data_IF_269162881946
#
_entry.id   IF_269162881946
#
_cell.length_a   1.000
_cell.length_b   1.000
_cell.length_c   1.000
_cell.angle_alpha   90.00
_cell.angle_beta   90.00
_cell.angle_gamma   90.00
#
_symmetry.space_group_name_H-M   'P 1'
#
loop_
_entity.id
_entity.type
_entity.pdbx_description
1 polymer ?
#
# COMPACT_ATOMS: atom_id res chain seq x y z
N UNK A 1 13.48 -24.28 1.82
CA UNK A 1 13.51 -23.07 0.71
C UNK A 1 14.91 -22.30 1.32
N UNK A 2 15.20 -22.34 0.05
CA UNK A 2 16.86 -21.36 0.43
C UNK A 2 16.41 -19.81 0.28
N UNK A 3 17.29 -18.81 0.75
CA UNK A 3 16.95 -17.31 0.99
C UNK A 3 17.24 -16.63 -0.86
N UNK A 4 17.68 -17.26 -2.04
CA UNK A 4 17.38 -17.09 -2.90
C UNK A 4 15.99 -17.31 -3.86
N UNK A 5 15.60 -18.80 -3.20
CA UNK A 5 14.21 -19.30 -3.58
C UNK A 5 13.07 -18.41 -2.97
N UNK A 6 13.03 -17.44 -1.90
CA UNK A 6 12.53 -17.13 -1.04
C UNK A 6 12.02 -15.24 -1.71
N UNK A 7 13.49 -14.98 -1.97
CA UNK A 7 13.24 -13.82 -2.41
C UNK A 7 12.58 -13.48 -4.33
N UNK A 8 13.16 -14.71 -4.93
CA UNK A 8 12.25 -14.92 -6.53
C UNK A 8 11.07 -15.11 -5.95
N UNK A 9 10.55 -15.90 -4.91
CA UNK A 9 8.94 -16.58 -5.28
C UNK A 9 8.37 -15.48 -4.45
N UNK A 10 8.91 -14.34 -3.58
CA UNK A 10 8.43 -13.18 -3.54
C UNK A 10 8.21 -11.62 -4.68
N UNK A 11 9.07 -11.77 -5.61
CA UNK A 11 8.65 -11.13 -7.11
C UNK A 11 8.12 -11.63 -7.84
N UNK A 12 8.14 -13.62 -7.40
CA UNK A 12 6.75 -13.70 -8.65
C UNK A 12 5.44 -13.48 -8.12
N UNK A 13 5.42 -13.44 -6.61
CA UNK A 13 3.96 -13.19 -6.19
C UNK A 13 3.47 -12.23 -6.05
N UNK A 14 4.52 -11.16 -5.70
CA UNK A 14 3.85 -9.49 -6.16
C UNK A 14 3.94 -8.87 -7.82
N UNK A 15 4.00 -9.95 -8.48
CA UNK A 15 3.95 -9.90 -10.39
C UNK A 15 4.94 -8.83 -11.17
N UNK A 16 6.53 -9.17 -10.25
CA UNK A 16 7.24 -8.57 -10.51
C UNK A 16 8.47 -9.17 -11.83
N UNK A 17 8.13 -10.78 -11.91
CA UNK A 17 8.49 -11.44 -13.46
C UNK A 17 7.33 -11.63 -14.12
N UNK A 18 6.32 -11.76 -13.67
CA UNK A 18 5.24 -11.53 -15.26
C UNK A 18 4.28 -10.44 -14.57
N UNK A 19 3.57 -10.09 -15.82
CA UNK A 19 2.45 -9.04 -15.16
C UNK A 19 1.39 -9.71 -14.53
N UNK A 20 0.54 -8.71 -13.79
CA UNK A 20 -0.40 -9.00 -13.21
C UNK A 20 -1.49 -9.23 -14.19
N UNK A 21 -2.79 -10.34 -14.18
CA UNK A 21 -3.90 -10.41 -14.49
C UNK A 21 -5.11 -8.86 -14.07
N UNK A 22 -4.97 -8.62 -12.91
CA UNK A 22 -6.12 -8.02 -12.22
C UNK A 22 -5.03 -7.28 -10.91
N UNK A 23 -5.55 -6.25 -10.15
CA UNK A 23 -4.90 -5.63 -9.31
C UNK A 23 -4.90 -6.04 -7.64
N UNK A 24 -5.85 -7.12 -8.18
CA UNK A 24 -6.48 -8.27 -6.98
C UNK A 24 -4.91 -8.80 -6.16
N UNK A 25 -4.11 -9.34 -7.73
CA UNK A 25 -3.37 -10.14 -7.27
C UNK A 25 -2.20 -9.47 -6.94
N UNK A 26 -2.28 -8.17 -6.38
CA UNK A 26 -1.44 -7.15 -5.61
C UNK A 26 -1.76 -6.93 -4.49
N UNK A 27 -3.11 -7.06 -3.94
CA UNK A 27 -3.89 -6.84 -3.22
C UNK A 27 -4.24 -4.95 -3.10
N UNK A 28 -3.51 -4.43 -3.27
CA UNK A 28 -3.13 -3.14 -3.33
C UNK A 28 -1.81 -1.91 -3.64
N UNK A 29 -1.77 -0.85 -4.30
CA UNK A 29 -0.58 -0.58 -4.15
C UNK A 29 -0.63 0.75 -3.42
N UNK A 30 0.09 1.36 -2.92
CA UNK A 30 0.00 2.59 -2.05
C UNK A 30 -0.01 3.55 -2.98
N UNK A 31 -0.39 4.69 -2.79
CA UNK A 31 -1.11 5.85 -3.57
C UNK A 31 -1.33 6.85 -3.19
N UNK A 32 -0.38 7.13 -1.94
CA UNK A 32 0.28 8.25 -1.40
C UNK A 32 0.55 9.38 -2.27
N UNK A 33 1.55 9.29 -3.09
CA UNK A 33 2.00 9.84 -4.13
C UNK A 33 1.50 8.86 -5.66
N UNK A 34 0.85 9.74 -7.05
CA UNK A 34 0.42 9.57 -7.92
C UNK A 34 1.37 9.00 -8.86
N UNK A 35 2.92 9.21 -8.48
CA UNK A 35 3.86 9.28 -9.61
C UNK A 35 4.53 8.26 -9.21
N UNK A 36 4.62 7.66 -7.76
CA UNK A 36 4.77 6.15 -7.27
C UNK A 36 3.81 5.19 -7.19
N UNK A 37 2.69 5.18 -7.43
CA UNK A 37 1.80 4.08 -8.11
C UNK A 37 1.74 4.10 -9.25
N UNK A 38 2.12 4.59 -10.41
CA UNK A 38 2.09 5.02 -11.82
C UNK A 38 3.81 4.19 -11.57
N UNK A 39 4.78 4.08 -10.76
CA UNK A 39 5.67 2.85 -11.16
C UNK A 39 5.51 1.81 -10.99
N UNK A 40 4.99 1.79 -9.78
CA UNK A 40 4.55 0.50 -9.08
C UNK A 40 3.43 -0.36 -9.83
N UNK A 41 2.64 0.22 -10.76
CA UNK A 41 1.36 -0.34 -11.28
C UNK A 41 2.46 -0.96 -13.09
N UNK A 42 3.24 -0.28 -13.43
CA UNK A 42 4.19 -0.20 -14.64
C UNK A 42 4.99 -1.86 -14.51
N UNK A 43 6.01 -1.34 -12.95
CA UNK A 43 6.46 -3.01 -12.94
C UNK A 43 5.82 -4.31 -12.81
N UNK A 44 4.07 -3.83 -12.69
CA UNK A 44 3.28 -5.20 -12.65
C UNK A 44 2.21 -5.43 -13.82
N UNK A 45 2.33 -4.61 -14.96
CA UNK A 45 1.85 -4.00 -16.47
C UNK A 45 0.58 -3.86 -16.13
N UNK A 46 0.17 -3.22 -14.78
CA UNK A 46 -1.19 -3.11 -14.68
C UNK A 46 -1.65 -1.38 -14.81
N UNK A 47 -2.90 -1.08 -15.25
CA UNK A 47 -3.36 0.03 -15.74
C UNK A 47 -3.64 1.07 -13.81
N UNK A 48 -3.32 2.36 -13.56
CA UNK A 48 -3.68 2.98 -12.51
C UNK A 48 -5.52 3.10 -12.84
N UNK A 49 -5.65 2.17 -12.33
CA UNK A 49 -7.08 2.23 -12.27
C UNK A 49 -7.57 1.75 -11.04
N UNK A 50 -9.07 1.85 -10.70
CA UNK A 50 -9.48 1.47 -9.26
C UNK A 50 -9.36 2.54 -8.04
N UNK A 51 -10.21 1.69 -6.91
CA UNK A 51 -10.64 2.23 -5.68
C UNK A 51 -9.79 3.06 -5.32
N UNK A 52 -9.08 4.59 -5.05
CA UNK A 52 -8.12 5.09 -3.89
C UNK A 52 -8.90 5.47 -2.87
N UNK A 53 -8.28 5.24 -1.86
CA UNK A 53 -8.86 5.34 -0.46
C UNK A 53 -7.59 4.58 0.56
N UNK A 54 -7.96 4.75 1.94
CA UNK A 54 -7.38 4.93 3.25
C UNK A 54 -7.60 3.61 3.40
N UNK A 55 -6.61 2.84 3.63
CA UNK A 55 -6.89 1.10 4.08
C UNK A 55 -5.72 0.92 4.79
N UNK A 56 -4.77 0.22 4.29
CA UNK A 56 -3.22 -0.45 5.22
C UNK A 56 -2.50 0.70 5.51
N UNK A 57 -2.22 0.50 6.76
CA UNK A 57 -1.73 1.76 7.90
C UNK A 57 -2.34 3.10 8.01
N UNK A 58 -3.25 3.24 7.16
CA UNK A 58 -4.12 4.27 7.56
C UNK A 58 -3.97 5.43 6.22
N UNK A 59 -2.96 4.52 5.41
CA UNK A 59 -2.43 5.40 4.22
C UNK A 59 -3.79 5.08 3.08
N UNK A 60 -3.28 5.72 1.94
CA UNK A 60 -4.21 6.03 0.66
C UNK A 60 -3.61 4.56 -0.33
N UNK A 61 -4.57 3.85 -0.56
CA UNK A 61 -4.21 2.98 -1.50
C UNK A 61 -4.78 2.75 -2.76
N UNK A 62 -4.54 2.06 -3.54
CA UNK A 62 -5.33 1.83 -5.28
C UNK A 62 -5.58 0.17 -4.69
N UNK A 63 -6.94 0.34 -4.90
CA UNK A 63 -7.89 -1.12 -4.73
C UNK A 63 -8.54 -1.20 -5.98
N UNK A 64 -9.02 -2.72 -6.05
CA UNK A 64 -9.50 -3.42 -6.74
C UNK A 64 -10.90 -2.96 -6.56
N UNK A 65 -12.02 -2.41 -7.34
CA UNK A 65 -13.07 -1.88 -6.78
C UNK A 65 -14.46 -2.81 -5.96
N UNK A 66 -13.95 -3.98 -6.47
CA UNK A 66 -14.58 -5.52 -5.46
C UNK A 66 -14.28 -5.59 -4.68
N UNK A 67 -12.94 -4.65 -3.93
CA UNK A 67 -12.15 -5.25 -2.90
C UNK A 67 -12.79 -3.78 -1.64
N UNK A 68 -12.54 -2.61 -2.54
CA UNK A 68 -12.28 -1.66 -1.38
C UNK A 68 -13.29 -1.81 -0.29
N UNK A 69 -14.40 -1.87 -0.29
CA UNK A 69 -15.35 -1.57 0.49
C UNK A 69 -14.87 -2.69 1.76
N UNK A 70 -14.75 -4.25 1.53
CA UNK A 70 -14.97 -4.93 2.70
C UNK A 70 -13.37 -4.77 3.51
N UNK A 71 -12.45 -4.24 2.86
CA UNK A 71 -11.20 -4.24 3.15
C UNK A 71 -10.78 -2.37 3.95
N UNK A 72 -11.85 -2.06 3.66
CA UNK A 72 -11.64 -0.74 4.36
C UNK A 72 -13.04 -0.95 5.58
N UNK A 73 -13.84 -1.60 5.77
CA UNK A 73 -14.82 -1.94 6.88
C UNK A 73 -13.59 -2.96 8.05
N UNK A 74 -12.86 -3.63 7.38
CA UNK A 74 -12.05 -4.76 8.04
C UNK A 74 -11.04 -3.92 9.31
N UNK A 75 -10.47 -2.91 8.16
CA UNK A 75 -9.06 -2.20 8.64
C UNK A 75 -9.52 -0.69 9.00
N UNK A 76 -10.86 -0.29 8.88
CA UNK A 76 -10.45 1.39 9.18
C UNK A 76 -11.12 1.25 10.38
N UNK A 77 -11.86 0.46 11.12
CA UNK A 77 -12.55 0.81 12.49
C UNK A 77 -10.92 0.69 13.40
N UNK A 78 -9.87 0.24 13.11
CA UNK A 78 -8.70 0.21 13.91
C UNK A 78 -7.97 1.64 14.19
N UNK A 79 -8.05 2.24 12.82
CA UNK A 79 -7.56 3.34 12.75
C UNK A 79 -8.29 4.84 13.39
N UNK A 80 -9.86 4.70 13.11
CA UNK A 80 -10.71 5.61 13.90
C UNK A 80 -10.07 5.45 15.02
N UNK A 81 -10.48 3.96 15.57
CA UNK A 81 -9.98 4.24 17.02
C UNK A 81 -8.14 4.88 17.40
N UNK A 82 -7.69 4.27 16.31
CA UNK A 82 -6.27 5.45 16.38
C UNK A 82 -6.22 6.49 16.79
N UNK A 83 -7.04 7.26 15.30
CA UNK A 83 -7.24 8.71 15.10
C UNK A 83 -7.90 9.42 16.41
N UNK A 84 -8.57 8.75 17.27
CA UNK A 84 -9.42 9.42 18.02
C UNK A 84 -9.43 10.78 18.96
N UNK A 85 -7.70 10.72 19.87
CA UNK A 85 -7.02 11.62 20.35
C UNK A 85 -7.08 12.68 19.65
N UNK A 86 -6.83 12.37 18.56
CA UNK A 86 -6.47 13.79 17.77
C UNK A 86 -7.36 14.35 16.83
N UNK A 87 -8.69 13.08 16.57
CA UNK A 87 -9.81 14.31 15.98
C UNK A 87 -10.27 15.06 17.02
N UNK A 88 -10.53 14.59 18.53
CA UNK A 88 -11.07 15.29 19.13
C UNK A 88 -10.18 16.74 19.35
N UNK A 89 -9.21 16.67 19.35
CA UNK A 89 -7.87 17.29 19.68
C UNK A 89 -8.23 19.16 18.89
N UNK A 90 -8.64 18.22 17.64
CA UNK A 90 -8.91 18.83 16.17
C UNK A 90 -10.38 19.69 16.29
N UNK A 91 -11.33 19.39 17.35
CA UNK A 91 -12.98 19.64 17.42
C UNK A 91 -13.50 18.86 16.91
N UNK A 92 -13.63 17.93 16.16
CA UNK A 92 -14.11 16.90 15.47
C UNK A 92 -14.73 15.51 16.60
N UNK A 93 -15.79 15.86 17.26
CA UNK A 93 -16.16 15.17 18.48
C UNK A 93 -16.96 14.20 17.52
N UNK A 94 -17.65 12.57 18.30
CA UNK A 94 -18.29 12.27 17.65
C UNK A 94 -19.64 12.46 17.14
N UNK A 95 -20.38 13.43 17.60
CA UNK A 95 -21.67 14.10 16.94
C UNK A 95 -21.19 14.56 16.00
N UNK A 96 -20.53 15.55 15.45
CA UNK A 96 -19.89 15.98 14.76
C UNK A 96 -19.60 15.07 13.25
N UNK A 97 -18.17 13.97 13.57
CA UNK A 97 -18.09 13.33 12.75
C UNK A 97 -19.66 12.33 12.15
N UNK A 98 -20.81 11.68 13.19
CA UNK A 98 -21.73 11.39 12.94
C UNK A 98 -22.43 11.72 11.83
N UNK A 99 -22.88 13.47 12.46
CA UNK A 99 -23.31 14.70 11.04
C UNK A 99 -22.86 14.37 10.00
N UNK A 100 -21.29 14.64 10.24
CA UNK A 100 -20.55 14.68 8.73
C UNK A 100 -20.95 13.49 7.86
N UNK A 101 -20.89 12.21 8.38
CA UNK A 101 -21.03 10.80 7.93
C UNK A 101 -21.96 10.71 7.37
N UNK A 102 -23.48 10.91 7.82
CA UNK A 102 -24.54 11.13 7.21
C UNK A 102 -24.52 12.21 5.89
N UNK A 103 -24.47 13.41 6.46
CA UNK A 103 -23.75 14.47 5.20
C UNK A 103 -23.36 14.43 3.80
N UNK A 104 -22.44 13.72 4.13
CA UNK A 104 -21.35 13.06 2.59
C UNK A 104 -22.33 12.95 1.07
N UNK A 105 -23.49 11.72 1.85
CA UNK A 105 -24.23 11.17 0.95
C UNK A 105 -24.93 12.67 -0.30
N UNK A 106 -25.43 13.97 0.39
CA UNK A 106 -25.50 14.79 -0.30
C UNK A 106 -24.64 15.89 -0.63
N UNK A 107 -23.56 16.08 0.05
CA UNK A 107 -22.32 17.09 0.00
C UNK A 107 -21.60 16.21 -1.28
N UNK A 108 -21.34 15.15 -1.63
CA UNK A 108 -20.30 14.44 -2.83
C UNK A 108 -21.75 13.81 -3.76
N UNK A 109 -22.69 14.23 -4.28
CA UNK A 109 -23.43 13.73 -5.86
C UNK A 109 -22.27 14.21 -6.84
N UNK A 110 -21.26 14.80 -6.32
CA UNK A 110 -20.36 15.11 -7.68
C UNK A 110 -19.01 15.34 -6.80
N UNK A 111 -17.79 14.81 -7.31
CA UNK A 111 -16.54 14.80 -6.85
C UNK A 111 -16.21 16.49 -6.36
N UNK A 112 -15.24 16.85 -5.31
CA UNK A 112 -15.28 17.92 -5.09
C UNK A 112 -13.66 17.88 -4.80
N UNK A 113 -12.94 19.08 -4.52
CA UNK A 113 -11.62 19.58 -4.03
C UNK A 113 -12.17 19.53 -2.54
N UNK A 114 -10.99 19.44 -1.20
CA UNK A 114 -11.45 19.40 -0.15
C UNK A 114 -12.03 20.94 0.28
N UNK A 115 -11.87 21.74 -0.01
CA UNK A 115 -12.03 23.56 -0.24
C UNK A 115 -14.03 23.79 -0.31
N UNK A 116 -13.87 22.36 -1.30
CA UNK A 116 -15.41 22.66 -1.99
C UNK A 116 -16.17 21.43 -0.97
N UNK A 117 -15.81 20.74 -0.69
CA UNK A 117 -16.34 19.54 0.62
C UNK A 117 -16.46 20.41 1.75
N UNK A 118 -15.39 21.27 2.39
CA UNK A 118 -15.21 22.02 3.49
C UNK A 118 -17.02 22.92 3.62
N UNK A 119 -16.90 23.70 2.35
CA UNK A 119 -17.82 24.31 1.87
C UNK A 119 -19.20 23.83 1.92
N UNK A 120 -19.11 22.97 1.17
CA UNK A 120 -20.63 22.34 0.96
C UNK A 120 -21.00 21.92 2.47
N UNK A 121 -20.11 21.23 3.04
CA UNK A 121 -20.30 20.51 5.27
C UNK A 121 -21.02 21.64 5.64
N UNK A 122 -20.52 22.74 5.25
CA UNK A 122 -20.62 23.68 6.67
C UNK A 122 -22.05 24.46 6.07
N UNK A 123 -22.56 24.38 4.52
CA UNK A 123 -24.05 24.55 4.04
C UNK A 123 -25.23 23.50 4.84
N UNK A 124 -24.49 22.66 5.38
CA UNK A 124 -25.52 21.75 5.76
C UNK A 124 -25.47 21.27 7.50
N UNK A 125 -24.60 22.31 7.93
CA UNK A 125 -24.58 22.88 9.28
C UNK A 125 -23.20 22.04 9.60
N UNK A 126 -22.39 21.32 9.17
CA UNK A 126 -20.83 20.68 9.49
C UNK A 126 -19.63 21.83 9.55
N UNK A 127 -19.18 22.23 10.44
CA UNK A 127 -18.45 23.45 10.15
C UNK A 127 -17.25 22.89 10.62
N UNK A 128 -16.05 23.06 10.16
CA UNK A 128 -14.56 22.69 10.70
C UNK A 128 -14.03 24.07 10.28
N UNK A 129 -12.83 24.59 10.91
CA UNK A 129 -12.16 25.36 10.45
C UNK A 129 -10.88 25.30 9.28
N UNK A 130 -11.70 25.32 8.07
CA UNK A 130 -10.87 25.15 6.59
C UNK A 130 -9.13 25.43 6.70
N UNK A 131 -8.45 26.40 7.83
CA UNK A 131 -6.91 26.63 7.66
C UNK A 131 -6.37 25.89 8.99
N UNK A 132 -6.70 24.94 9.75
CA UNK A 132 -6.43 23.78 10.51
C UNK A 132 -6.60 22.81 9.80
N UNK A 133 -6.10 21.27 10.69
CA UNK A 133 -6.18 20.04 10.07
C UNK A 133 -7.00 19.59 10.03
N UNK A 134 -8.39 19.58 10.84
CA UNK A 134 -9.32 19.51 11.16
C UNK A 134 -10.34 18.97 9.88
N UNK A 135 -10.34 19.34 8.43
CA UNK A 135 -10.60 19.01 7.04
C UNK A 135 -10.36 17.94 6.96
N UNK A 136 -8.80 17.88 6.81
CA UNK A 136 -8.10 16.03 6.14
C UNK A 136 -8.46 15.22 7.33
N UNK A 137 -8.11 15.19 8.63
CA UNK A 137 -8.74 14.15 9.27
C UNK A 137 -10.39 13.66 9.48
N UNK A 138 -11.16 14.98 9.05
CA UNK A 138 -12.66 14.62 8.72
C UNK A 138 -12.47 13.54 7.57
N UNK A 139 -12.05 14.35 6.61
CA UNK A 139 -12.15 13.36 5.39
C UNK A 139 -11.39 12.18 5.23
N UNK A 140 -10.41 11.76 6.44
CA UNK A 140 -9.86 10.48 6.61
C UNK A 140 -10.97 9.88 7.37
N UNK A 141 -11.41 10.34 7.77
CA UNK A 141 -12.27 9.95 9.13
C UNK A 141 -13.86 9.03 8.38
N UNK A 142 -14.35 10.07 7.45
CA UNK A 142 -15.10 9.44 6.66
C UNK A 142 -14.78 8.29 5.63
N UNK A 143 -13.21 8.16 4.95
CA UNK A 143 -12.97 7.15 4.36
C UNK A 143 -12.46 6.05 4.82
N UNK A 144 -12.11 5.75 6.74
CA UNK A 144 -12.18 5.00 7.33
C UNK A 144 -13.39 4.14 7.65
N UNK A 145 -14.52 4.97 7.49
CA UNK A 145 -15.66 4.53 7.84
C UNK A 145 -16.54 4.11 6.75
N UNK A 146 -15.86 4.14 5.37
CA UNK A 146 -16.63 3.17 4.14
C UNK A 146 -17.16 4.64 3.41
N UNK A 147 -17.08 5.84 3.87
CA UNK A 147 -17.71 6.68 3.01
C UNK A 147 -17.41 7.24 1.46
N UNK A 148 -15.59 8.12 2.15
CA UNK A 148 -15.07 8.59 0.97
C UNK A 148 -14.39 7.50 0.33
N UNK A 149 -13.95 8.05 -1.14
CA UNK A 149 -12.72 7.99 -1.98
C UNK A 149 -12.00 9.10 -2.03
N UNK A 150 -10.78 9.27 -2.94
CA UNK A 150 -9.85 10.24 -3.34
C UNK A 150 -9.92 9.56 -5.06
N UNK A 151 -10.06 10.43 -5.41
CA UNK A 151 -9.75 10.06 -7.11
C UNK A 151 -8.03 10.47 -7.24
N UNK A 152 -7.16 10.28 -8.08
CA UNK A 152 -5.91 10.85 -8.64
C UNK A 152 -5.68 12.26 -8.84
N UNK A 153 -6.68 12.60 -9.41
CA UNK A 153 -6.69 14.12 -9.48
C UNK A 153 -7.16 14.96 -7.62
N UNK A 154 -6.87 14.18 -6.64
CA UNK A 154 -6.60 14.38 -5.57
C UNK A 154 -8.04 14.91 -4.80
N UNK A 155 -9.60 15.00 -5.61
CA UNK A 155 -10.42 15.21 -5.58
C UNK A 155 -11.58 14.07 -4.85
N UNK A 156 -12.74 14.31 -3.86
CA UNK A 156 -13.11 13.29 -3.19
C UNK A 156 -14.49 12.75 -3.47
N UNK A 157 -14.76 11.95 -3.57
CA UNK A 157 -15.93 11.65 -3.90
C UNK A 157 -17.02 10.11 -3.03
N UNK A 158 -18.27 10.17 -3.06
CA UNK A 158 -18.24 9.17 -2.59
C UNK A 158 -17.93 7.65 -3.09
N UNK A 159 -17.52 6.70 -1.80
CA UNK A 159 -16.83 5.36 -1.86
C UNK A 159 -18.03 4.28 -3.08
N UNK A 160 -17.04 3.68 -4.03
CA UNK A 160 -17.99 2.61 -4.78
C UNK A 160 -17.41 1.93 -5.52
N UNK A 161 -18.03 1.12 -5.68
CA UNK A 161 -17.69 -0.68 -5.57
C UNK A 161 -17.41 -0.98 -4.04
N UNK A 162 -17.59 -2.83 -4.49
CA UNK A 162 -17.41 -3.64 -3.53
C UNK A 162 -18.78 -3.85 -3.10
N UNK A 163 -18.87 -4.93 -2.49
CA UNK A 163 -20.00 -5.72 -1.51
C UNK A 163 -19.67 -5.58 0.33
N UNK A 164 -20.61 -5.27 0.69
CA UNK A 164 -20.45 -5.41 2.35
C UNK A 164 -20.30 -6.77 2.94
N UNK A 165 -19.83 -7.61 2.14
CA UNK A 165 -20.08 -8.94 2.81
C UNK A 165 -18.44 -8.92 3.49
N UNK A 166 -19.06 -10.27 4.57
CA UNK A 166 -18.17 -9.89 5.76
C UNK A 166 -16.84 -10.93 5.54
N UNK A 167 -16.37 -10.58 4.81
CA UNK A 167 -14.90 -11.11 4.84
C UNK A 167 -14.08 -10.91 5.74
N UNK A 168 -13.26 -12.11 6.52
CA UNK A 168 -12.36 -11.70 7.60
C UNK A 168 -10.47 -11.26 7.41
N UNK A 169 -10.07 -11.53 8.44
CA UNK A 169 -8.60 -11.36 8.59
C UNK A 169 -7.94 -12.43 8.38
N UNK A 170 -8.89 -13.97 7.92
CA UNK A 170 -8.14 -14.82 7.40
C UNK A 170 -8.43 -14.64 5.80
N UNK A 171 -9.13 -14.35 5.38
CA UNK A 171 -9.26 -13.66 3.89
C UNK A 171 -8.01 -13.13 3.67
N UNK A 172 -7.72 -11.88 3.89
CA UNK A 172 -7.30 -10.81 4.14
C UNK A 172 -6.25 -11.56 4.09
N UNK A 173 -5.21 -12.31 5.12
CA UNK A 173 -3.95 -13.20 5.60
C UNK A 173 -3.63 -13.57 4.19
N UNK A 174 -4.74 -14.60 3.23
CA UNK A 174 -4.39 -15.82 2.83
C UNK A 174 -4.70 -14.73 1.27
N UNK A 175 -4.68 -14.03 0.89
CA UNK A 175 -4.87 -13.03 -0.29
C UNK A 175 -3.03 -12.59 0.37
N UNK A 176 -3.03 -11.45 1.31
CA UNK A 176 -1.63 -11.72 1.25
C UNK A 176 -0.55 -12.18 1.32
N UNK A 177 -0.76 -13.53 1.77
CA UNK A 177 0.21 -14.69 1.60
C UNK A 177 0.63 -14.96 -0.40
N UNK A 178 -0.94 -14.80 -0.72
CA UNK A 178 -0.75 -14.60 -2.30
C UNK A 178 0.24 -13.82 -2.65
N UNK A 179 -0.09 -13.00 -2.56
CA UNK A 179 0.79 -11.46 -3.12
C UNK A 179 2.37 -11.19 -2.11
N UNK A 180 2.42 -11.57 -0.87
CA UNK A 180 3.30 -11.45 -0.20
C UNK A 180 4.50 -12.83 0.36
N UNK A 181 3.97 -13.63 -0.34
CA UNK A 181 4.39 -14.90 0.34
C UNK A 181 5.72 -15.47 -0.08
N UNK A 182 6.45 -15.81 0.83
CA UNK A 182 6.91 -16.22 1.99
C UNK A 182 7.18 -14.84 2.80
N UNK A 183 6.43 -14.86 3.80
CA UNK A 183 6.19 -14.06 4.77
C UNK A 183 5.54 -14.55 6.03
N UNK A 184 5.76 -13.43 7.10
CA UNK A 184 5.82 -13.74 8.71
C UNK A 184 4.17 -13.15 9.45
N UNK A 185 3.21 -13.73 10.28
CA UNK A 185 2.59 -12.91 10.49
C UNK A 185 2.78 -11.95 11.12
N UNK A 186 4.20 -11.83 11.87
CA UNK A 186 4.69 -10.12 11.98
C UNK A 186 5.05 -9.12 10.88
N UNK A 187 5.07 -9.53 9.55
CA UNK A 187 5.23 -9.36 8.60
C UNK A 187 3.88 -8.46 8.42
N UNK A 188 2.88 -9.53 8.07
CA UNK A 188 1.04 -8.91 8.26
C UNK A 188 0.81 -8.29 9.18
N UNK A 189 1.13 -8.79 9.89
CA UNK A 189 0.85 -6.87 11.37
C UNK A 189 1.20 -5.76 11.09
N UNK A 190 2.54 -5.56 10.20
CA UNK A 190 2.80 -4.39 10.37
C UNK A 190 2.44 -3.86 8.78
N UNK A 191 1.99 -4.73 7.89
CA UNK A 191 1.89 -4.49 6.47
C UNK A 191 0.24 -3.65 6.44
N UNK A 192 -0.58 -4.48 7.62
CA UNK A 192 -2.30 -4.42 7.55
C UNK A 192 -2.05 -2.90 8.27
N UNK A 193 -0.63 -2.86 9.40
CA UNK A 193 -0.94 -1.91 10.73
C UNK A 193 -1.96 -2.06 11.84
N UNK A 194 -2.36 -3.17 11.65
CA UNK A 194 -3.23 -3.91 13.09
C UNK A 194 -2.36 -4.32 14.33
N UNK A 195 -2.73 -4.72 15.24
CA UNK A 195 -2.06 -4.84 16.63
C UNK A 195 -1.46 -6.67 16.06
N UNK A 196 -0.21 -6.53 16.38
CA UNK A 196 0.49 -8.20 16.37
C UNK A 196 -0.44 -8.86 17.33
N UNK A 197 -1.07 -9.23 18.39
CA UNK A 197 -2.01 -9.51 19.33
C UNK A 197 -3.07 -9.78 18.63
N UNK A 198 -3.92 -9.44 17.53
CA UNK A 198 -4.82 -9.08 17.50
C UNK A 198 -4.50 -10.23 16.07
N UNK A 199 -3.55 -10.02 15.34
CA UNK A 199 -3.26 -11.06 14.77
C UNK A 199 -2.91 -12.11 14.21
N UNK A 200 -2.08 -12.02 15.88
CA UNK A 200 -1.68 -13.89 16.09
C UNK A 200 -2.92 -14.48 16.52
N UNK A 201 -3.90 -14.22 16.60
CA UNK A 201 -5.01 -14.91 16.72
C UNK A 201 -5.67 -15.68 15.51
N UNK A 202 -5.37 -15.18 14.24
CA UNK A 202 -6.04 -15.47 13.00
C UNK A 202 -5.62 -17.02 12.83
N UNK A 203 -6.65 -18.06 12.47
CA UNK A 203 -5.88 -19.07 12.10
C UNK A 203 -5.50 -19.41 10.93
N UNK A 204 -4.34 -20.71 10.98
CA UNK A 204 -3.06 -20.71 9.78
C UNK A 204 -3.49 -21.46 9.27
N UNK A 205 -4.61 -22.01 9.27
CA UNK A 205 -4.96 -23.55 8.38
C UNK A 205 -4.71 -23.38 6.85
N UNK A 206 -4.37 -24.31 6.04
CA UNK A 206 -4.00 -24.49 4.90
C UNK A 206 -2.72 -23.54 4.55
N UNK A 207 -2.11 -23.34 5.41
CA UNK A 207 -0.86 -22.38 5.45
C UNK A 207 0.22 -23.31 5.48
N UNK A 208 1.99 -23.35 5.12
CA UNK A 208 3.26 -23.54 5.56
C UNK A 208 4.21 -22.98 5.34
N UNK A 209 4.81 -23.65 6.47
CA UNK A 209 6.04 -22.63 6.72
C UNK A 209 7.02 -22.71 6.38
N UNK A 210 8.21 -22.11 5.49
CA UNK A 210 9.00 -22.32 4.86
C UNK A 210 10.42 -22.42 5.60
N UNK A 211 10.57 -21.91 6.34
CA UNK A 211 11.97 -21.33 7.37
C UNK A 211 12.01 -19.75 6.96
N UNK A 212 11.07 -19.03 6.04
CA UNK A 212 11.04 -17.60 5.58
C UNK A 212 9.83 -16.81 5.84
N UNK A 213 9.04 -17.70 5.98
CA UNK A 213 7.72 -17.20 6.44
C UNK A 213 6.30 -18.39 5.91
N UNK A 214 5.12 -18.26 5.69
CA UNK A 214 4.38 -18.69 5.90
C UNK A 214 3.97 -18.56 4.42
N UNK A 215 3.15 -19.53 3.20
CA UNK A 215 3.10 -19.26 2.14
C UNK A 215 1.43 -20.42 2.41
N UNK A 216 0.92 -20.21 0.96
CA UNK A 216 -0.41 -21.33 1.11
C UNK A 216 -0.06 -22.73 0.60
N UNK A 217 -0.48 -23.45 0.97
CA UNK A 217 -0.39 -24.61 0.83
C UNK A 217 -0.03 -25.17 -0.66
N UNK A 218 0.70 -26.28 -1.53
CA UNK A 218 0.79 -26.30 -2.64
C UNK A 218 1.52 -25.24 -3.15
N UNK A 219 1.99 -24.13 -2.16
CA UNK A 219 2.61 -23.04 -3.22
C UNK A 219 4.43 -23.41 -3.56
N UNK A 220 4.62 -23.58 -4.42
CA UNK A 220 5.68 -24.39 -5.63
C UNK A 220 6.61 -23.03 -5.79
N UNK A 221 8.28 -23.08 -4.54
CA UNK A 221 9.14 -22.23 -5.13
C UNK A 221 9.50 -21.45 -5.79
N UNK A 222 9.69 -20.64 -6.36
CA UNK A 222 10.67 -20.13 -7.52
C UNK A 222 12.18 -20.12 -7.39
N UNK A 223 12.67 -20.17 -9.13
CA UNK A 223 13.72 -19.88 -8.74
C UNK A 223 13.69 -18.65 -9.55
N UNK A 224 15.85 -18.51 -9.07
CA UNK A 224 15.97 -16.93 -9.32
C UNK A 224 15.89 -16.72 -11.08
N UNK A 225 15.65 -15.63 -11.80
CA UNK A 225 15.27 -15.72 -13.20
C UNK A 225 16.66 -14.31 -13.53
N UNK A 226 17.11 -13.48 -13.05
CA UNK A 226 17.61 -12.58 -13.59
C UNK A 226 17.37 -11.40 -13.48
N UNK A 227 15.87 -10.96 -12.99
CA UNK A 227 15.36 -10.53 -13.21
C UNK A 227 15.48 -8.57 -12.20
N UNK A 228 15.33 -8.03 -13.41
CA UNK A 228 15.73 -6.97 -12.72
C UNK A 228 14.58 -5.54 -12.67
N UNK A 229 14.17 -5.00 -11.96
CA UNK A 229 13.26 -3.72 -11.23
C UNK A 229 13.65 -2.70 -10.91
N UNK A 230 12.91 -1.94 -10.98
CA UNK A 230 13.93 -0.36 -10.44
C UNK A 230 12.14 0.01 -9.93
N UNK A 231 12.16 0.02 -8.91
CA UNK A 231 10.89 0.19 -7.99
C UNK A 231 11.07 1.67 -7.70
N UNK A 232 9.81 2.45 -7.84
CA UNK A 232 9.53 3.73 -6.99
C UNK A 232 9.68 3.81 -5.67
N UNK A 233 9.34 4.73 -5.06
CA UNK A 233 8.73 5.18 -3.97
C UNK A 233 7.93 4.36 -3.30
N UNK A 234 7.62 3.88 -1.94
CA UNK A 234 6.68 3.68 -1.63
C UNK A 234 6.13 1.80 -2.24
N UNK A 235 7.18 1.73 -3.41
CA UNK A 235 6.39 0.08 -3.74
C UNK A 235 6.70 -0.98 -2.95
N UNK A 236 5.49 -1.61 -2.41
CA UNK A 236 5.32 -2.72 -2.18
C UNK A 236 5.62 -4.19 -1.94
N UNK A 237 7.16 -4.18 -2.72
CA UNK A 237 8.23 -5.06 -2.54
C UNK A 237 8.91 -4.92 -1.25
N UNK A 238 9.16 -3.68 -0.22
CA UNK A 238 10.14 -3.59 0.66
C UNK A 238 8.82 -3.46 1.65
N UNK A 239 7.59 -2.41 1.23
CA UNK A 239 6.36 -2.55 2.21
C UNK A 239 5.41 -3.15 2.60
N UNK A 240 5.86 -4.50 2.12
CA UNK A 240 5.38 -5.58 2.49
C UNK A 240 5.70 -6.27 3.69
N UNK A 241 6.90 -5.87 4.31
CA UNK A 241 7.58 -6.58 5.22
C UNK A 241 7.82 -5.82 6.33
N UNK A 242 7.61 -6.96 7.50
CA UNK A 242 8.23 -5.59 8.77
C UNK A 242 9.81 -5.79 8.84
N UNK A 243 9.86 -7.31 8.42
CA UNK A 243 11.95 -7.36 8.09
C UNK A 243 11.94 -7.59 6.98
N UNK A 244 12.84 -6.77 6.52
CA UNK A 244 13.47 -6.18 4.96
C UNK A 244 15.00 -7.03 4.72
N UNK A 245 15.58 -7.39 6.08
CA UNK A 245 16.99 -7.47 5.90
C UNK A 245 17.05 -8.92 4.96
N UNK A 246 16.04 -9.55 4.72
CA UNK A 246 16.45 -10.61 3.57
C UNK A 246 16.15 -10.13 2.06
N UNK A 247 16.12 -9.03 1.85
CA UNK A 247 15.93 -8.06 0.33
C UNK A 247 16.87 -6.84 0.39
N UNK A 248 17.05 -6.33 1.63
CA UNK A 248 17.96 -5.43 1.49
C UNK A 248 19.28 -4.97 2.72
N UNK A 249 20.06 -5.67 2.19
CA UNK A 249 21.41 -5.89 3.46
C UNK A 249 20.94 -4.34 4.69
N UNK A 250 21.68 -4.78 5.71
CA UNK A 250 21.34 -4.03 7.35
C UNK A 250 22.59 -2.90 6.79
N UNK A 251 23.74 -2.76 6.08
CA UNK A 251 24.34 -2.05 5.49
C UNK A 251 24.25 -0.83 4.82
N UNK A 252 22.87 -1.41 3.89
CA UNK A 252 22.97 -0.40 2.53
C UNK A 252 21.47 0.41 3.17
N UNK A 253 20.85 -0.34 4.29
CA UNK A 253 19.21 0.14 4.81
C UNK A 253 19.24 1.70 4.52
N UNK A 254 20.37 2.48 5.41
CA UNK A 254 20.02 3.66 5.39
C UNK A 254 19.89 4.86 3.94
N UNK A 255 20.47 3.84 2.90
CA UNK A 255 20.04 4.87 1.43
C UNK A 255 18.74 4.28 1.03
N UNK A 256 18.44 3.67 1.53
CA UNK A 256 16.99 3.13 1.13
C UNK A 256 15.99 3.65 1.79
N UNK A 257 16.31 3.97 3.39
CA UNK A 257 15.36 3.85 4.14
C UNK A 257 15.44 4.84 5.47
N UNK A 258 15.47 6.32 4.52
CA UNK A 258 15.76 7.35 5.21
C UNK A 258 14.69 8.01 6.29
N UNK A 259 13.90 7.43 6.60
CA UNK A 259 13.38 7.59 7.86
C UNK A 259 11.64 8.08 7.58
N UNK A 260 11.00 8.26 8.21
CA UNK A 260 9.61 8.90 8.25
C UNK A 260 8.71 8.04 7.82
N UNK A 261 9.04 6.79 7.08
CA UNK A 261 8.43 5.30 6.07
C UNK A 261 8.94 5.74 4.58
N UNK A 262 9.45 6.70 4.54
CA UNK A 262 10.07 7.35 3.21
C UNK A 262 10.75 6.00 2.57
N UNK A 263 10.77 5.03 1.88
CA UNK A 263 11.74 4.54 0.52
C UNK A 263 12.18 5.23 -0.72
N UNK A 264 13.99 5.59 -0.86
CA UNK A 264 14.12 5.92 -1.96
C UNK A 264 13.93 4.63 -3.20
N UNK A 265 14.05 5.56 -4.47
CA UNK A 265 13.51 4.77 -5.23
C UNK A 265 15.22 3.64 -5.83
N UNK A 266 14.51 2.26 -5.75
CA UNK A 266 15.71 1.63 -5.20
C UNK A 266 15.40 0.57 -6.43
N UNK A 267 16.75 -0.69 -7.01
CA UNK A 267 16.37 -1.38 -8.07
C UNK A 267 16.85 -2.36 -7.33
N UNK A 268 16.30 -3.68 -7.64
CA UNK A 268 15.88 -5.27 -7.45
C UNK A 268 17.31 -6.14 -8.52
N UNK A 269 17.66 -7.27 -8.45
CA UNK A 269 18.11 -7.75 -8.95
C UNK A 269 17.53 -9.15 -8.29
N UNK A 270 16.90 -10.08 -8.62
CA UNK A 270 16.33 -11.28 -8.44
C UNK A 270 15.77 -11.29 -6.82
N UNK A 271 15.11 -10.30 -6.01
CA UNK A 271 14.61 -9.19 -5.17
C UNK A 271 15.64 -9.20 -4.35
N UNK A 272 17.05 -8.99 -4.62
CA UNK A 272 18.27 -8.39 -3.72
C UNK A 272 17.89 -6.87 -3.84
N UNK A 273 17.79 -6.14 -3.30
CA UNK A 273 18.26 -4.72 -3.18
C UNK A 273 19.56 -4.10 -3.61
N UNK A 274 20.13 -3.86 -4.95
CA UNK A 274 21.37 -3.62 -5.30
C UNK A 274 21.94 -2.38 -6.01
N UNK A 275 21.14 -1.26 -5.50
CA UNK A 275 20.95 0.27 -5.39
C UNK A 275 19.99 1.08 -5.32
N UNK A 276 20.11 2.58 -5.53
CA UNK A 276 19.27 3.41 -5.55
C UNK A 276 19.20 4.09 -7.12
N UNK A 277 18.15 4.76 -7.39
CA UNK A 277 17.74 5.55 -8.64
C UNK A 277 17.32 6.53 -8.58
N UNK A 278 17.39 7.31 -9.57
CA UNK A 278 16.74 8.79 -9.83
C UNK A 278 16.33 9.27 -11.50
N UNK A 279 15.67 9.86 -11.26
CA UNK A 279 15.32 10.63 -12.65
C UNK A 279 15.99 11.80 -12.99
N UNK A 280 16.68 12.12 -13.80
CA UNK A 280 17.65 13.36 -14.02
C UNK A 280 16.98 13.75 -15.54
N UNK A 281 16.31 14.68 -15.45
CA UNK A 281 15.72 15.05 -17.17
C UNK A 281 15.03 13.47 -17.76
N UNK A 282 15.57 13.40 -18.48
CA UNK A 282 15.35 11.69 -19.30
C UNK A 282 16.23 10.65 -19.01
N UNK A 283 17.10 11.29 -18.20
CA UNK A 283 18.17 10.55 -18.05
C UNK A 283 17.67 9.31 -16.46
N UNK A 284 17.90 8.22 -16.47
CA UNK A 284 17.88 6.99 -15.32
C UNK A 284 19.40 7.13 -14.86
N UNK A 285 19.33 7.82 -13.22
CA UNK A 285 21.06 7.68 -12.54
C UNK A 285 20.69 6.63 -12.09
N UNK A 286 21.84 5.46 -11.57
CA UNK A 286 21.93 4.13 -10.61
C UNK A 286 23.12 4.63 -9.81
N UNK A 287 22.68 4.47 -8.74
CA UNK A 287 23.68 4.38 -7.54
C UNK A 287 24.18 3.06 -7.02
N UNK A 288 24.80 1.85 -7.19
CA UNK A 288 24.56 0.72 -6.76
C UNK A 288 25.27 0.55 -5.58
N UNK A 289 25.12 -0.92 -4.75
CA UNK A 289 25.70 -1.23 -3.55
C UNK A 289 26.21 -2.33 -3.79
N UNK A 290 27.73 -2.86 -3.88
CA UNK A 290 28.76 -1.74 -3.76
C UNK A 290 28.66 -0.61 -4.63
N UNK A 291 29.07 0.88 -4.20
CA UNK A 291 29.50 1.67 -5.37
C UNK A 291 30.39 1.61 -6.17
N UNK A 292 30.35 1.83 -7.51
CA UNK A 292 31.50 1.31 -8.97
C UNK A 292 30.70 -0.01 -9.45
N UNK A 293 29.52 0.13 -9.18
CA UNK A 293 28.99 -1.41 -10.36
C UNK A 293 27.91 -0.65 -10.91
N UNK A 294 27.62 0.14 -11.42
CA UNK A 294 26.48 1.00 -11.91
C UNK A 294 26.28 0.39 -13.44
N UNK A 295 27.18 0.15 -14.43
CA UNK A 295 27.29 -0.34 -15.68
C UNK A 295 26.68 -1.55 -15.79
N UNK A 296 26.86 -2.65 -14.54
CA UNK A 296 26.58 -4.12 -14.49
C UNK A 296 24.98 -4.17 -14.09
N UNK A 297 24.58 -3.43 -13.27
CA UNK A 297 23.16 -2.90 -13.09
C UNK A 297 22.34 -2.18 -14.15
N UNK A 298 22.80 -1.56 -14.78
CA UNK A 298 22.24 -1.07 -15.99
C UNK A 298 22.25 -1.97 -17.53
N UNK A 299 23.01 -2.60 -17.50
CA UNK A 299 23.22 -3.91 -18.17
C UNK A 299 22.44 -5.13 -18.05
N UNK A 300 22.12 -5.34 -16.96
CA UNK A 300 20.60 -6.29 -16.50
C UNK A 300 19.67 -6.28 -16.78
N UNK A 301 18.93 -4.55 -17.00
CA UNK A 301 18.31 -4.14 -16.81
C UNK A 301 17.34 -4.59 -18.42
N UNK A 302 18.49 -4.62 -19.67
CA UNK A 302 17.67 -4.07 -20.94
C UNK A 302 17.03 -2.74 -21.14
N UNK A 303 17.15 -2.62 -22.34
CA UNK A 303 16.28 -0.90 -22.76
C UNK A 303 15.19 -0.54 -22.25
N UNK A 304 14.38 -1.10 -21.01
CA UNK A 304 13.29 -1.00 -20.08
C UNK A 304 14.07 0.27 -19.00
N UNK A 305 15.01 1.20 -19.64
CA UNK A 305 15.76 2.16 -19.06
C UNK A 305 14.92 4.14 -19.61
N UNK A 306 13.82 3.20 -20.82
CA UNK A 306 13.39 4.50 -21.78
C UNK A 306 11.63 5.48 -20.89
#
# INVERSE_FOLDING_TARGET
MTAEQALATRMRAQRLVAPAADLRDVVALQAQDVRAVEVAAANRGLAVEGVRTWAMRGTLHLLHPADARWVVGLLGPHFIAVGARRRAQLGLDDELCARALAAFGEVLQEPKDRADTVRALAEVGVVVDPRSQAPAHLLAFAANSGVVQRGLDDRYGLLEGGDDDPRGLVDLLHRYLEAYGPATVEDFAAWTGLRLGDVRRIPLEGLWDTGFGLVPEGTVPAEPSGATRFLGHFDTYLLGYRDRSLALSPADAPEVQTGGGFLTPHVVVDGRVVGTWKREGDEVVVSPFPPGRGGEVRRSAGEDTR
#
